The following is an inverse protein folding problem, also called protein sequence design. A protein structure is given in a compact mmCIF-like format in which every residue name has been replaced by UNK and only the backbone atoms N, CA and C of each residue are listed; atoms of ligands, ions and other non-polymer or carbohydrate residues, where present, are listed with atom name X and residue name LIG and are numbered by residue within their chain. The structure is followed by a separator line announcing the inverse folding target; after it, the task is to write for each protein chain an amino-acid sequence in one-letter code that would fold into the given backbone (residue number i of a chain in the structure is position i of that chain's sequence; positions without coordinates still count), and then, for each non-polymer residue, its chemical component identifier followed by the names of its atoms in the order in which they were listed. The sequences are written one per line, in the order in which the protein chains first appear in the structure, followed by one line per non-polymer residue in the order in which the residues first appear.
data_IF_288408110113
#
_entry.id   IF_288408110113
#
_cell.length_a   1.000
_cell.length_b   1.000
_cell.length_c   1.000
_cell.angle_alpha   90.00
_cell.angle_beta   90.00
_cell.angle_gamma   90.00
#
_symmetry.space_group_name_H-M   'P 1'
#
loop_
_entity.id
_entity.type
_entity.pdbx_description
1 polymer ?
#
# COMPACT_ATOMS: atom_id res chain seq x y z
N UNK A 1 44.15 15.14 5.99
CA UNK A 1 43.35 15.26 6.94
C UNK A 1 42.56 13.98 6.79
N UNK A 2 42.17 13.24 7.41
CA UNK A 2 41.06 12.62 7.71
C UNK A 2 39.86 12.95 8.70
N UNK A 3 38.69 13.43 7.37
CA UNK A 3 37.54 13.58 8.12
C UNK A 3 37.19 12.65 9.17
N UNK A 4 36.51 12.83 10.53
CA UNK A 4 36.09 12.20 11.57
C UNK A 4 34.56 12.22 11.18
N UNK A 5 34.26 11.32 10.43
CA UNK A 5 32.99 10.76 10.48
C UNK A 5 31.93 10.92 11.69
N UNK A 6 31.46 11.77 12.60
CA UNK A 6 30.73 11.76 13.58
C UNK A 6 29.80 10.62 13.42
N UNK A 7 30.04 9.54 14.56
CA UNK A 7 29.33 8.47 14.56
C UNK A 7 27.60 8.53 15.11
N UNK A 8 26.96 8.77 13.75
CA UNK A 8 25.46 9.12 14.42
C UNK A 8 24.83 8.09 14.82
N UNK A 9 23.69 8.47 15.84
CA UNK A 9 23.25 7.81 16.69
C UNK A 9 22.28 6.87 16.04
N UNK A 10 21.97 5.77 15.88
CA UNK A 10 21.21 4.71 15.51
C UNK A 10 19.50 5.43 16.28
N UNK A 11 18.54 5.79 15.81
CA UNK A 11 17.06 6.27 16.19
C UNK A 11 16.64 4.67 16.64
N UNK A 12 16.70 3.99 15.52
CA UNK A 12 15.83 2.86 15.71
C UNK A 12 16.71 1.31 16.75
N UNK A 13 17.69 1.40 17.55
CA UNK A 13 18.13 0.78 17.83
C UNK A 13 17.47 -0.21 19.06
N UNK A 14 16.43 0.82 19.64
CA UNK A 14 15.48 -0.32 20.65
C UNK A 14 15.16 -1.25 20.22
N UNK A 15 14.28 -1.34 18.93
CA UNK A 15 13.47 -2.01 17.57
C UNK A 15 14.19 -2.96 17.12
N UNK A 16 15.71 -2.36 16.54
CA UNK A 16 16.55 -3.37 15.74
C UNK A 16 16.94 -4.92 17.06
N UNK A 17 17.34 -4.31 18.00
CA UNK A 17 17.48 -5.13 19.04
C UNK A 17 16.79 -5.90 19.18
N UNK A 18 15.27 -5.55 19.70
CA UNK A 18 14.51 -6.66 19.65
C UNK A 18 13.84 -7.31 18.82
N UNK A 19 13.89 -6.90 17.29
CA UNK A 19 13.40 -7.64 16.47
C UNK A 19 14.52 -8.94 16.15
N UNK A 20 16.06 -8.45 16.29
CA UNK A 20 16.86 -9.51 16.53
C UNK A 20 16.70 -10.68 17.72
N UNK A 21 16.36 -10.09 18.46
CA UNK A 21 15.73 -11.09 19.63
C UNK A 21 14.78 -11.94 19.26
N UNK A 22 13.77 -11.32 18.71
CA UNK A 22 12.59 -12.28 18.19
C UNK A 22 13.14 -13.10 16.89
N UNK A 23 14.10 -12.88 16.51
CA UNK A 23 14.93 -13.74 15.34
C UNK A 23 16.03 -14.47 16.02
N UNK A 24 16.09 -15.03 17.41
CA UNK A 24 16.47 -15.84 18.17
C UNK A 24 17.95 -15.34 18.26
N UNK A 25 18.35 -14.60 18.07
CA UNK A 25 20.07 -13.51 18.76
C UNK A 25 19.60 -13.31 19.82
N UNK A 26 21.00 -14.03 20.43
CA UNK A 26 21.32 -13.22 21.92
C UNK A 26 21.69 -11.85 22.17
N UNK A 27 22.01 -11.48 23.22
CA UNK A 27 22.79 -9.79 23.47
C UNK A 27 24.34 -10.46 23.27
N UNK A 28 25.25 -11.65 23.17
CA UNK A 28 26.43 -11.50 22.94
C UNK A 28 26.39 -11.56 21.32
N UNK A 29 25.35 -12.56 20.63
CA UNK A 29 25.64 -12.28 19.34
C UNK A 29 25.16 -11.03 18.50
N UNK A 30 24.78 -9.97 19.08
CA UNK A 30 23.87 -8.61 19.06
C UNK A 30 25.75 -7.82 18.95
N UNK A 31 25.94 -8.22 20.28
CA UNK A 31 27.24 -7.65 20.57
C UNK A 31 28.39 -7.71 19.96
N UNK A 32 28.87 -8.92 19.50
CA UNK A 32 29.97 -9.45 18.40
C UNK A 32 29.36 -8.29 16.73
N UNK A 33 27.80 -8.52 16.84
CA UNK A 33 27.30 -8.13 15.55
C UNK A 33 27.84 -6.05 15.58
N UNK A 34 27.72 -5.67 16.35
CA UNK A 34 27.98 -4.21 17.16
C UNK A 34 29.17 -4.00 16.94
N UNK A 35 30.25 -4.94 16.98
CA UNK A 35 31.93 -4.55 16.80
C UNK A 35 32.20 -4.80 18.03
N UNK A 36 31.69 -5.19 19.36
CA UNK A 36 31.68 -4.86 20.73
C UNK A 36 32.52 -6.24 21.07
N UNK A 37 33.10 -6.50 22.47
CA UNK A 37 33.10 -7.84 22.79
C UNK A 37 31.96 -8.65 23.52
N UNK A 38 32.08 -10.03 23.33
CA UNK A 38 30.99 -10.83 23.50
C UNK A 38 30.62 -10.48 25.59
N UNK A 39 31.38 -10.00 25.51
CA UNK A 39 31.43 -9.50 27.60
C UNK A 39 30.62 -7.85 27.92
N UNK A 40 30.21 -7.51 26.49
CA UNK A 40 29.24 -5.86 26.68
C UNK A 40 27.63 -6.42 26.33
N UNK A 41 26.74 -7.78 27.33
CA UNK A 41 25.85 -7.82 27.04
C UNK A 41 24.78 -6.71 27.64
N UNK A 42 25.71 -5.97 28.69
CA UNK A 42 25.10 -5.14 30.01
C UNK A 42 24.78 -3.85 28.82
N UNK A 43 25.48 -3.52 28.37
CA UNK A 43 25.13 -2.78 26.97
C UNK A 43 23.92 -2.67 25.95
N UNK A 44 24.26 -3.94 25.50
CA UNK A 44 23.00 -4.26 24.50
C UNK A 44 21.64 -4.70 25.37
N UNK A 45 21.98 -4.97 26.54
CA UNK A 45 20.41 -4.97 27.63
C UNK A 45 20.19 -2.83 27.66
N UNK A 46 20.87 -2.52 27.88
CA UNK A 46 20.59 -0.83 27.64
C UNK A 46 19.99 -0.95 26.86
N UNK A 47 20.40 -0.97 25.63
CA UNK A 47 19.50 -0.67 24.44
C UNK A 47 18.15 -1.47 23.72
N UNK A 48 18.57 -2.43 24.59
CA UNK A 48 17.44 -3.00 24.64
C UNK A 48 16.05 -2.70 25.42
N UNK A 49 16.32 -2.40 26.35
CA UNK A 49 15.41 -1.26 27.32
C UNK A 49 15.10 -0.09 26.84
N UNK A 50 15.86 0.76 25.65
CA UNK A 50 15.87 1.84 25.20
C UNK A 50 16.61 2.87 26.23
N UNK A 51 17.59 2.66 27.03
CA UNK A 51 18.37 3.08 28.18
C UNK A 51 19.37 3.97 27.29
N UNK A 52 20.04 3.41 26.64
CA UNK A 52 21.35 4.05 25.29
C UNK A 52 20.70 3.63 23.94
N UNK A 53 21.52 4.30 23.02
CA UNK A 53 21.87 4.28 21.66
C UNK A 53 22.64 3.55 21.43
N UNK A 54 22.77 3.38 20.23
CA UNK A 54 24.01 2.53 19.70
C UNK A 54 24.29 3.56 18.38
N UNK A 55 25.68 3.40 17.54
CA UNK A 55 25.70 4.44 16.76
C UNK A 55 25.35 3.60 15.34
N UNK A 56 25.03 4.29 14.27
CA UNK A 56 24.45 3.89 13.16
C UNK A 56 25.56 2.89 12.40
N UNK A 57 26.61 2.52 12.96
CA UNK A 57 27.96 1.85 12.49
C UNK A 57 27.86 0.91 13.18
N UNK A 58 27.25 0.78 14.52
CA UNK A 58 27.34 -0.19 15.25
C UNK A 58 25.87 -1.30 14.87
N UNK A 59 24.41 -0.53 14.61
CA UNK A 59 24.00 -1.28 14.04
C UNK A 59 23.51 -1.90 12.64
N UNK A 60 24.99 -1.43 12.12
CA UNK A 60 25.10 -1.71 10.31
C UNK A 60 24.19 -2.76 9.94
N UNK A 61 24.83 -4.13 10.85
CA UNK A 61 24.52 -5.49 10.30
C UNK A 61 23.27 -5.57 10.47
N UNK A 62 22.02 -5.09 11.86
CA UNK A 62 20.85 -5.45 11.96
C UNK A 62 20.12 -4.55 10.93
N UNK A 63 20.55 -2.79 10.48
CA UNK A 63 19.65 -2.28 9.63
C UNK A 63 19.79 -2.87 8.82
N UNK A 64 21.19 -3.97 8.02
CA UNK A 64 20.92 -4.37 6.71
C UNK A 64 20.14 -6.05 7.17
N UNK A 65 19.84 -6.32 7.84
CA UNK A 65 19.04 -7.56 8.04
C UNK A 65 18.15 -7.29 8.41
N UNK A 66 17.40 -6.69 9.27
CA UNK A 66 16.13 -6.48 9.56
C UNK A 66 15.55 -4.86 9.61
N UNK A 67 16.11 -3.94 8.88
CA UNK A 67 15.55 -2.62 8.83
C UNK A 67 14.73 -2.14 7.65
N UNK A 68 14.13 -3.18 6.72
CA UNK A 68 12.84 -3.82 6.31
C UNK A 68 11.71 -3.61 7.15
N UNK A 69 11.93 -4.34 8.42
CA UNK A 69 10.99 -4.58 9.68
C UNK A 69 10.93 -3.22 10.26
N UNK A 70 11.77 -2.55 9.92
CA UNK A 70 11.32 -0.90 10.86
C UNK A 70 10.35 -0.27 10.48
N UNK A 71 10.27 -0.36 9.14
CA UNK A 71 9.13 0.32 8.74
C UNK A 71 7.80 -0.21 9.36
N UNK A 72 6.89 0.85 9.95
CA UNK A 72 5.74 0.65 10.40
C UNK A 72 4.77 -0.26 9.68
N UNK A 73 4.45 -1.29 9.83
CA UNK A 73 3.68 -1.85 9.81
C UNK A 73 2.17 -1.03 9.24
N UNK A 74 1.82 -0.70 8.03
CA UNK A 74 0.80 0.19 8.03
C UNK A 74 -0.42 -0.97 7.36
N UNK A 75 -1.45 -0.34 8.92
CA UNK A 75 -2.60 -1.36 8.47
C UNK A 75 -3.78 -0.73 8.06
N UNK A 76 -4.34 -1.22 7.05
CA UNK A 76 -5.65 -0.60 6.46
C UNK A 76 -7.03 -1.26 6.82
N UNK A 77 -8.00 -0.76 7.67
CA UNK A 77 -9.08 -1.43 7.54
C UNK A 77 -10.18 -1.09 6.66
N UNK A 78 -10.81 -2.28 5.83
CA UNK A 78 -11.29 -1.84 4.51
C UNK A 78 -12.94 -2.69 5.82
N UNK A 79 -14.32 -2.51 4.86
CA UNK A 79 -15.21 -3.29 5.60
C UNK A 79 -16.08 -3.78 3.88
N UNK A 80 -16.79 -4.43 4.58
CA UNK A 80 -18.13 -4.87 3.18
C UNK A 80 -19.29 -4.98 3.92
N UNK A 81 -20.32 -4.40 3.49
CA UNK A 81 -21.84 -4.39 3.88
C UNK A 81 -22.35 -5.46 2.76
N UNK A 82 -23.05 -6.24 3.27
CA UNK A 82 -24.04 -7.26 2.60
C UNK A 82 -25.33 -7.88 3.40
N UNK A 83 -25.95 -8.07 2.51
CA UNK A 83 -27.62 -8.51 3.19
C UNK A 83 -27.53 -7.91 4.18
N UNK A 84 -27.50 -6.60 5.26
CA UNK A 84 -26.92 -6.18 6.26
C UNK A 84 -26.56 -6.77 7.33
N UNK A 85 -25.24 -7.18 6.66
CA UNK A 85 -24.28 -7.90 7.55
C UNK A 85 -23.09 -6.71 7.26
N UNK A 86 -22.59 -6.47 8.84
CA UNK A 86 -21.33 -5.35 8.24
C UNK A 86 -19.97 -6.38 8.36
N UNK A 87 -19.05 -6.13 8.30
CA UNK A 87 -17.49 -7.22 8.09
C UNK A 87 -16.35 -6.49 7.97
N UNK A 88 -15.63 -6.57 8.87
CA UNK A 88 -14.62 -5.91 8.76
C UNK A 88 -12.90 -6.65 8.17
N UNK A 89 -12.25 -6.40 7.32
CA UNK A 89 -11.11 -6.92 6.76
C UNK A 89 -10.02 -5.95 7.33
N UNK A 90 -8.88 -6.60 7.64
CA UNK A 90 -7.50 -5.91 8.38
C UNK A 90 -6.73 -6.55 7.31
N UNK A 91 -6.01 -5.50 6.19
CA UNK A 91 -4.71 -5.80 5.54
C UNK A 91 -4.08 -5.41 5.99
N UNK A 92 -2.30 -5.54 5.82
CA UNK A 92 -0.98 -4.74 6.08
C UNK A 92 -0.61 -4.61 4.51
N UNK A 93 0.04 -3.62 4.36
CA UNK A 93 0.63 -3.58 3.46
C UNK A 93 1.61 -1.58 3.05
N UNK A 94 1.98 -1.46 1.80
CA UNK A 94 1.77 0.18 1.93
C UNK A 94 1.02 -0.10 0.67
N UNK A 95 -0.25 1.25 0.34
CA UNK A 95 -0.59 1.48 -1.29
C UNK A 95 0.52 1.84 -2.33
N UNK A 96 0.48 1.28 -3.15
CA UNK A 96 1.41 1.61 -4.14
C UNK A 96 0.66 2.77 -4.86
N UNK A 97 -0.90 2.77 -5.02
CA UNK A 97 -1.85 3.84 -6.08
C UNK A 97 -3.14 3.60 -5.51
N UNK A 98 -4.08 4.31 -5.43
CA UNK A 98 -5.83 4.58 -5.62
C UNK A 98 -5.42 5.01 -6.68
N UNK A 99 -6.83 4.33 -7.30
CA UNK A 99 -7.56 5.03 -8.79
C UNK A 99 -9.23 4.85 -8.35
N UNK A 100 -9.54 6.35 -8.57
CA UNK A 100 -11.06 6.34 -8.67
C UNK A 100 -11.19 6.20 -10.00
N UNK A 101 -12.41 6.19 -10.20
CA UNK A 101 -13.50 6.63 -11.54
C UNK A 101 -14.02 7.08 -11.14
N UNK A 102 -14.96 8.32 -11.87
CA UNK A 102 -15.47 9.55 -11.72
C UNK A 102 -16.83 9.86 -12.60
N UNK A 103 -17.71 10.43 -12.55
CA UNK A 103 -18.61 10.73 -13.32
C UNK A 103 -18.73 12.78 -12.90
N UNK A 104 -18.93 13.33 -13.85
CA UNK A 104 -19.40 14.39 -13.71
C UNK A 104 -20.33 14.59 -13.36
N UNK A 105 -21.13 15.34 -12.53
CA UNK A 105 -22.16 15.77 -11.56
C UNK A 105 -22.74 16.80 -11.50
N UNK A 106 -23.62 17.57 -11.67
CA UNK A 106 -23.77 18.79 -11.34
C UNK A 106 -24.65 18.63 -10.07
N UNK A 107 -24.10 19.64 -8.82
CA UNK A 107 -24.07 19.73 -7.41
C UNK A 107 -24.60 21.32 -7.21
N UNK A 108 -25.83 21.16 -6.60
CA UNK A 108 -26.09 23.31 -6.77
C UNK A 108 -25.86 23.95 -7.85
N UNK A 109 -25.69 23.28 -9.29
CA UNK A 109 -25.73 24.19 -10.31
C UNK A 109 -24.25 24.26 -10.30
N UNK A 110 -23.31 23.68 -10.18
CA UNK A 110 -21.97 23.78 -10.26
C UNK A 110 -20.88 22.13 -10.33
N UNK A 111 -20.02 22.24 -11.51
CA UNK A 111 -19.77 20.81 -12.04
C UNK A 111 -19.05 20.43 -10.70
N UNK A 112 -18.88 19.19 -10.40
CA UNK A 112 -18.47 18.45 -10.01
C UNK A 112 -17.99 16.87 -10.15
N UNK A 113 -17.01 16.30 -9.87
CA UNK A 113 -16.52 14.75 -10.26
C UNK A 113 -16.68 13.95 -9.15
N UNK A 114 -17.81 13.31 -9.25
CA UNK A 114 -18.24 12.40 -8.33
C UNK A 114 -17.40 11.45 -8.54
N UNK A 115 -16.59 10.32 -7.31
CA UNK A 115 -15.76 8.85 -7.56
C UNK A 115 -17.15 8.13 -7.17
N UNK A 116 -17.58 7.27 -7.83
CA UNK A 116 -18.01 6.14 -7.69
C UNK A 116 -17.22 4.80 -7.26
N UNK A 117 -16.43 4.03 -7.72
CA UNK A 117 -15.63 2.89 -7.61
C UNK A 117 -13.91 3.79 -7.62
N UNK A 118 -13.42 2.47 -6.48
CA UNK A 118 -12.07 2.93 -6.03
C UNK A 118 -11.15 1.68 -6.27
N UNK A 119 -9.79 1.82 -6.70
CA UNK A 119 -9.07 0.50 -7.06
C UNK A 119 -8.26 1.08 -6.32
N UNK A 120 -7.62 -0.59 -5.21
CA UNK A 120 -6.46 0.10 -4.21
C UNK A 120 -5.90 -0.85 -4.75
N UNK A 121 -4.22 -0.66 -5.14
CA UNK A 121 -2.81 -1.31 -5.14
C UNK A 121 -2.29 -1.60 -3.94
N UNK A 122 -2.55 -2.53 -3.17
CA UNK A 122 -1.19 -2.91 -1.91
C UNK A 122 0.15 -3.70 -2.49
N UNK A 123 0.73 -3.49 -1.77
CA UNK A 123 2.26 -4.18 -1.61
C UNK A 123 2.17 -4.63 -0.10
N UNK A 124 2.47 -5.55 0.12
CA UNK A 124 2.89 -6.72 1.14
C UNK A 124 4.01 -7.58 0.91
N UNK A 125 5.32 -7.05 1.30
CA UNK A 125 6.26 -7.97 0.95
C UNK A 125 6.77 -8.07 -0.17
N UNK A 126 6.65 -9.47 -1.39
CA UNK A 126 7.05 -9.26 -2.39
C UNK A 126 5.46 -9.90 -3.04
N UNK A 127 4.28 -9.26 -2.31
CA UNK A 127 2.80 -9.97 -2.53
C UNK A 127 1.83 -8.80 -3.14
N UNK A 128 1.48 -8.72 -3.76
CA UNK A 128 0.72 -7.48 -4.68
C UNK A 128 -1.02 -8.27 -4.19
N UNK A 129 -1.82 -7.17 -3.51
CA UNK A 129 -3.11 -7.46 -3.33
C UNK A 129 -3.90 -6.08 -4.26
N UNK A 130 -4.85 -6.38 -4.94
CA UNK A 130 -6.00 -5.66 -5.35
C UNK A 130 -7.38 -5.08 -5.21
N UNK A 131 -7.64 -4.38 -4.43
CA UNK A 131 -8.42 -4.51 -3.65
C UNK A 131 -9.87 -2.98 -4.56
N UNK A 132 -11.03 -3.98 -4.87
CA UNK A 132 -11.93 -3.28 -6.09
C UNK A 132 -13.45 -2.63 -4.73
N UNK A 133 -13.74 -1.26 -4.66
CA UNK A 133 -14.31 -0.78 -3.65
C UNK A 133 -15.78 0.20 -4.61
N UNK A 134 -16.82 0.64 -3.75
CA UNK A 134 -17.80 1.16 -4.68
C UNK A 134 -18.28 2.35 -3.54
N UNK A 135 -18.38 3.55 -4.17
CA UNK A 135 -19.01 4.60 -3.10
C UNK A 135 -20.19 3.75 -2.22
N UNK A 136 -20.28 4.18 -1.07
CA UNK A 136 -21.22 3.69 -0.20
C UNK A 136 -22.18 4.49 -0.34
N UNK A 137 -23.59 3.66 -0.38
CA UNK A 137 -24.75 4.44 -0.49
C UNK A 137 -25.06 4.55 -2.04
N UNK A 138 -24.22 3.97 -2.86
CA UNK A 138 -24.25 4.11 -4.13
C UNK A 138 -25.45 3.04 -4.92
N UNK A 139 -26.71 3.62 -5.54
CA UNK A 139 -27.14 2.60 -6.34
C UNK A 139 -27.11 2.75 -8.20
N UNK A 140 -26.13 1.16 -8.09
CA UNK A 140 -26.01 1.28 -9.31
C UNK A 140 -27.27 1.50 -10.89
N UNK A 141 -28.45 1.22 -10.41
CA UNK A 141 -29.33 1.39 -11.14
C UNK A 141 -29.80 3.06 -11.56
N UNK A 142 -29.24 3.66 -10.55
CA UNK A 142 -29.23 4.89 -9.98
C UNK A 142 -28.48 5.97 -11.45
N UNK A 143 -27.20 5.28 -11.89
CA UNK A 143 -26.33 5.74 -12.28
C UNK A 143 -26.66 7.26 -13.34
N UNK A 144 -27.25 6.54 -14.13
CA UNK A 144 -27.56 7.88 -15.19
C UNK A 144 -28.17 9.29 -14.82
N UNK A 145 -29.01 9.20 -13.37
CA UNK A 145 -29.75 9.91 -12.93
C UNK A 145 -28.94 10.80 -11.35
N UNK A 146 -27.39 10.72 -11.81
CA UNK A 146 -26.67 10.71 -10.41
C UNK A 146 -26.90 12.12 -9.50
N UNK A 147 -26.84 13.16 -10.89
CA UNK A 147 -27.54 14.55 -9.93
C UNK A 147 -28.49 14.54 -9.30
N UNK A 148 -29.54 14.05 -9.32
CA UNK A 148 -30.69 13.96 -8.51
C UNK A 148 -30.66 13.13 -7.03
N UNK A 149 -29.65 12.01 -6.85
CA UNK A 149 -29.68 11.11 -5.45
C UNK A 149 -28.46 11.45 -5.08
N UNK A 150 -27.27 12.23 -5.32
CA UNK A 150 -26.20 12.37 -4.59
C UNK A 150 -25.99 12.96 -3.48
N UNK A 151 -27.44 13.12 -2.50
CA UNK A 151 -27.69 12.88 -1.31
C UNK A 151 -27.66 11.72 -0.38
N UNK A 152 -28.04 10.30 -1.27
CA UNK A 152 -27.81 9.00 -0.88
C UNK A 152 -26.40 8.43 -0.67
N UNK A 153 -25.14 9.15 -1.63
CA UNK A 153 -24.19 8.79 -1.42
C UNK A 153 -23.60 9.11 -0.05
N UNK A 154 -22.42 8.35 0.74
CA UNK A 154 -22.45 8.65 1.87
C UNK A 154 -20.90 10.18 2.10
N UNK A 155 -21.20 10.46 3.28
CA UNK A 155 -20.45 11.89 3.33
C UNK A 155 -19.78 12.03 4.62
N UNK A 156 -18.55 10.90 4.61
CA UNK A 156 -18.54 10.97 6.21
C UNK A 156 -16.77 11.64 5.87
N UNK A 157 -16.65 12.41 6.74
CA UNK A 157 -15.06 12.94 6.96
C UNK A 157 -14.07 11.94 6.37
N UNK A 158 -14.06 10.79 7.35
CA UNK A 158 -13.32 9.65 7.28
C UNK A 158 -13.55 8.98 5.79
N UNK A 159 -12.27 9.57 4.74
CA UNK A 159 -12.50 8.89 3.52
C UNK A 159 -12.94 7.47 3.47
N UNK A 160 -12.39 6.47 4.15
CA UNK A 160 -12.13 5.39 4.14
C UNK A 160 -13.29 5.03 4.20
N UNK A 161 -14.44 5.49 4.95
CA UNK A 161 -15.34 4.78 5.73
C UNK A 161 -16.50 5.29 4.36
N UNK A 162 -16.13 5.92 3.52
CA UNK A 162 -17.25 6.38 2.32
C UNK A 162 -17.10 5.18 1.65
N UNK A 163 -16.65 4.23 1.51
CA UNK A 163 -15.73 2.89 0.58
C UNK A 163 -16.03 1.50 0.93
N UNK A 164 -17.10 0.87 0.52
CA UNK A 164 -18.11 -0.59 0.54
C UNK A 164 -17.06 -1.84 -0.44
N UNK A 165 -16.16 -2.43 0.51
CA UNK A 165 -15.63 -3.29 -0.28
C UNK A 165 -15.95 -4.37 -1.08
N UNK A 166 -16.02 -4.39 -2.23
CA UNK A 166 -17.00 -5.39 -2.99
C UNK A 166 -16.15 -6.47 -3.62
N UNK A 167 -14.93 -6.61 -3.86
CA UNK A 167 -13.72 -7.84 -4.26
C UNK A 167 -12.38 -7.66 -3.73
N UNK A 168 -11.62 -8.38 -3.45
CA UNK A 168 -10.10 -8.27 -2.95
C UNK A 168 -9.42 -9.31 -3.19
N UNK A 169 -8.70 -9.49 -3.99
CA UNK A 169 -7.72 -10.12 -4.81
C UNK A 169 -6.71 -10.24 -3.90
N UNK A 170 -5.97 -10.99 -3.19
CA UNK A 170 -4.82 -11.22 -2.37
C UNK A 170 -3.45 -12.31 -3.19
N UNK A 171 -2.41 -11.81 -2.28
CA UNK A 171 -1.27 -12.95 -2.83
C UNK A 171 -0.88 -13.00 -4.23
N UNK A 172 -1.32 -12.09 -4.97
CA UNK A 172 -1.04 -11.47 -6.66
C UNK A 172 0.85 -11.68 -7.20
N UNK A 173 1.05 -11.46 -7.96
CA UNK A 173 2.24 -11.12 -8.34
C UNK A 173 1.93 -10.20 -9.72
N UNK A 174 2.94 -9.25 -10.09
CA UNK A 174 3.18 -8.10 -10.70
C UNK A 174 2.12 -8.23 -11.95
N UNK A 175 2.41 -9.40 -12.35
CA UNK A 175 1.88 -9.47 -13.87
C UNK A 175 0.40 -9.80 -13.62
N UNK A 176 0.14 -10.29 -12.70
CA UNK A 176 -1.88 -10.69 -12.49
C UNK A 176 -2.26 -9.29 -12.05
N UNK A 177 -1.49 -8.10 -11.46
CA UNK A 177 -1.95 -6.95 -11.47
C UNK A 177 -2.67 -6.26 -12.90
N UNK A 178 -1.14 -6.38 -13.62
CA UNK A 178 -1.55 -5.96 -15.09
C UNK A 178 -2.56 -6.62 -15.65
N UNK A 179 -2.88 -7.87 -15.68
CA UNK A 179 -4.01 -8.77 -16.09
C UNK A 179 -5.22 -8.67 -15.37
N UNK A 180 -5.58 -8.39 -14.26
CA UNK A 180 -6.50 -7.96 -13.43
C UNK A 180 -7.08 -6.72 -13.70
N UNK A 181 -5.91 -5.35 -14.12
CA UNK A 181 -6.13 -4.16 -14.35
C UNK A 181 -6.60 -4.04 -15.93
N UNK A 182 -6.51 -4.97 -17.26
CA UNK A 182 -6.56 -5.10 -18.19
C UNK A 182 -7.79 -5.28 -18.33
N UNK A 183 -8.41 -7.02 -17.82
CA UNK A 183 -9.64 -7.44 -17.99
C UNK A 183 -11.15 -6.42 -17.43
N UNK A 184 -10.14 -5.81 -16.59
CA UNK A 184 -11.24 -4.77 -15.70
C UNK A 184 -11.44 -3.47 -16.75
N UNK A 185 -10.60 -2.83 -17.28
CA UNK A 185 -10.23 -1.83 -18.35
C UNK A 185 -11.30 -2.44 -19.65
N UNK A 186 -11.31 -3.83 -20.24
CA UNK A 186 -12.12 -4.26 -20.93
C UNK A 186 -13.56 -4.04 -20.26
N UNK A 187 -14.04 -4.43 -19.19
CA UNK A 187 -15.23 -4.49 -18.68
C UNK A 187 -15.59 -3.49 -18.20
N UNK A 188 -15.08 -2.17 -17.86
CA UNK A 188 -15.22 -0.80 -18.29
C UNK A 188 -15.85 -0.33 -19.64
N UNK A 189 -15.46 -0.35 -20.64
CA UNK A 189 -15.65 -0.27 -22.05
C UNK A 189 -16.95 -1.00 -21.99
N UNK A 190 -16.97 -2.20 -21.54
CA UNK A 190 -18.01 -3.02 -21.95
C UNK A 190 -19.32 -2.95 -21.45
N UNK A 191 -19.49 -2.21 -20.67
CA UNK A 191 -20.10 -2.10 -19.06
C UNK A 191 -20.28 -3.71 -18.27
N UNK A 192 -19.21 -4.48 -18.81
CA UNK A 192 -19.23 -5.39 -17.91
C UNK A 192 -18.61 -5.68 -16.68
N UNK A 193 -18.95 -4.25 -15.65
CA UNK A 193 -18.35 -3.84 -14.60
C UNK A 193 -19.40 -3.57 -13.34
N UNK A 194 -19.15 -3.90 -11.90
CA UNK A 194 -19.55 -3.45 -10.92
C UNK A 194 -20.48 -1.82 -11.01
N UNK A 195 -20.19 -1.25 -11.58
CA UNK A 195 -21.24 -0.26 -11.52
C UNK A 195 -21.91 -0.09 -13.40
N UNK A 196 -21.80 -0.96 -13.82
CA UNK A 196 -22.88 -1.78 -15.51
C UNK A 196 -22.82 -0.52 -16.00
N UNK A 197 -22.03 0.33 -16.02
CA UNK A 197 -21.62 1.92 -17.14
C UNK A 197 -20.44 2.03 -17.02
N UNK A 198 -20.82 2.21 -18.64
CA UNK A 198 -19.36 2.31 -19.42
C UNK A 198 -18.09 3.57 -19.26
N UNK A 199 -17.26 3.58 -19.15
CA UNK A 199 -15.98 4.42 -19.04
C UNK A 199 -14.52 4.52 -19.82
N UNK A 200 -15.04 4.11 -21.16
CA UNK A 200 -13.64 4.65 -21.94
C UNK A 200 -12.92 5.01 -22.18
N UNK A 201 -13.33 6.80 -21.17
CA UNK A 201 -11.94 7.40 -21.07
C UNK A 201 -11.42 7.23 -19.82
N UNK A 202 -11.24 6.74 -18.99
CA UNK A 202 -10.51 5.83 -18.19
C UNK A 202 -9.66 5.12 -17.44
N UNK A 203 -10.04 4.06 -18.98
CA UNK A 203 -8.97 2.66 -19.22
C UNK A 203 -7.72 2.96 -19.68
N UNK A 204 -7.52 3.93 -19.95
CA UNK A 204 -6.69 4.07 -20.42
C UNK A 204 -4.93 5.01 -19.64
N UNK A 205 -5.71 5.42 -18.73
CA UNK A 205 -5.17 6.03 -17.28
C UNK A 205 -4.79 4.68 -16.95
N UNK A 206 -5.54 4.06 -16.41
CA UNK A 206 -5.78 3.10 -15.22
C UNK A 206 -4.82 1.98 -15.93
N UNK A 207 -4.53 1.43 -16.81
CA UNK A 207 -3.40 0.72 -17.74
C UNK A 207 -1.99 1.41 -17.53
N UNK A 208 -2.05 2.60 -17.89
CA UNK A 208 -0.82 3.48 -17.77
C UNK A 208 -0.35 3.68 -16.66
N UNK A 209 -1.34 4.08 -15.25
CA UNK A 209 -0.90 3.90 -13.62
C UNK A 209 -0.39 3.06 -13.43
N UNK A 210 -1.14 2.05 -13.22
CA UNK A 210 -0.62 0.42 -13.14
C UNK A 210 0.63 0.01 -13.28
N UNK A 211 0.98 0.24 -14.91
CA UNK A 211 2.46 -0.35 -15.55
C UNK A 211 3.62 0.64 -15.13
N UNK A 212 3.38 1.83 -14.75
CA UNK A 212 4.24 2.95 -14.14
C UNK A 212 4.31 2.44 -13.04
N UNK A 213 3.46 2.37 -11.85
CA UNK A 213 3.71 2.16 -10.62
C UNK A 213 4.56 0.96 -10.23
N UNK A 214 4.06 -0.41 -11.15
CA UNK A 214 4.89 -1.47 -11.00
C UNK A 214 6.81 -1.23 -11.38
N UNK A 215 6.66 -0.45 -12.37
CA UNK A 215 7.97 -0.31 -13.22
C UNK A 215 8.75 0.50 -12.08
N UNK A 216 7.94 1.68 -11.40
CA UNK A 216 8.70 2.28 -10.19
C UNK A 216 9.47 1.18 -9.35
N UNK A 217 8.78 -0.18 -8.86
CA UNK A 217 8.86 -1.01 -7.99
C UNK A 217 9.99 -1.90 -8.52
N UNK A 218 10.56 -1.62 -9.79
CA UNK A 218 11.62 -2.29 -10.49
C UNK A 218 10.99 -3.80 -11.33
N UNK A 219 9.47 -3.83 -11.57
CA UNK A 219 8.64 -4.77 -12.38
C UNK A 219 8.45 -4.13 -13.61
N UNK A 220 9.48 -4.61 -14.30
CA UNK A 220 9.24 -4.62 -15.91
C UNK A 220 8.29 -5.65 -16.46
N UNK A 221 6.95 -4.90 -17.21
CA UNK A 221 5.96 -5.67 -17.33
C UNK A 221 6.34 -5.58 -19.17
N UNK A 222 5.77 -7.36 -19.52
CA UNK A 222 6.52 -7.67 -21.26
C UNK A 222 6.15 -6.46 -22.56
N UNK A 223 4.83 -6.21 -21.91
CA UNK A 223 4.53 -5.25 -22.54
C UNK A 223 5.14 -4.22 -22.73
N UNK A 224 5.95 -3.79 -22.19
CA UNK A 224 6.39 -2.06 -22.02
C UNK A 224 7.98 -2.27 -23.14
N UNK A 225 8.18 -1.53 -24.01
CA UNK A 225 8.87 -1.49 -25.18
C UNK A 225 10.31 -0.81 -24.21
N UNK A 226 11.75 -1.42 -24.27
CA UNK A 226 12.39 -0.47 -23.63
C UNK A 226 12.98 -0.43 -24.55
N UNK A 227 13.82 0.69 -24.46
CA UNK A 227 14.13 1.78 -25.41
C UNK A 227 15.66 1.80 -25.81
N UNK A 228 16.53 1.34 -24.48
CA UNK A 228 17.69 1.35 -24.06
C UNK A 228 18.19 -0.36 -24.18
N UNK A 229 17.56 -1.11 -23.88
CA UNK A 229 17.62 -2.74 -24.26
C UNK A 229 18.53 -2.78 -25.85
N UNK A 230 17.86 -2.23 -26.81
CA UNK A 230 18.36 -2.42 -27.92
C UNK A 230 19.56 -1.40 -28.56
N UNK A 231 20.07 -1.77 -27.55
CA UNK A 231 21.59 -0.99 -27.91
C UNK A 231 23.18 -1.65 -27.78
#
# INVERSE_FOLDING_TARGET
MIEQRVDRKCKDTKRLVRIAIEHGMTNQDIAELAGLSRKSVALVSKWRNGTALATERQMGHLIKEYGDLLKRKIEHLLFQETNNKLEFYKLTGEVLFKYCIRIHANINKRPAKVALMRLIVLQQHNKYHLITQLRNGLDINKIPLLDRYLQTLSHSDNEDANWNTIFINQDLHPDDIIQEIDKLSIALTERDNPLKYAFPECVTELRFIARQTLLKQGFQSKDIIDLEAEK
#
